data_IF_491992557426
#
_entry.id   IF_491992557426
#
_cell.length_a   1.000
_cell.length_b   1.000
_cell.length_c   1.000
_cell.angle_alpha   90.00
_cell.angle_beta   90.00
_cell.angle_gamma   90.00
#
_symmetry.space_group_name_H-M   'P 1'
#
loop_
_entity.id
_entity.type
_entity.pdbx_description
1 polymer ?
#
# COMPACT_ATOMS: atom_id res chain seq x y z
N UNK A 1 14.46 -35.47 6.30
CA UNK A 1 15.42 -34.95 5.87
C UNK A 1 15.46 -33.67 5.04
N UNK A 2 15.15 -32.08 5.68
CA UNK A 2 14.51 -30.70 4.75
C UNK A 2 16.16 -30.42 4.60
N UNK A 3 16.30 -30.44 3.09
CA UNK A 3 17.05 -29.78 2.13
C UNK A 3 17.52 -28.37 3.25
N UNK A 4 18.47 -28.01 3.43
CA UNK A 4 19.01 -27.12 4.07
C UNK A 4 19.11 -25.98 2.77
N UNK A 5 18.52 -25.12 2.33
CA UNK A 5 18.69 -23.97 1.21
C UNK A 5 19.88 -23.63 0.80
N UNK A 6 20.50 -24.07 -0.29
CA UNK A 6 21.62 -23.25 -0.89
C UNK A 6 21.19 -22.00 -1.24
N UNK A 7 20.90 -21.43 -0.15
CA UNK A 7 20.95 -19.14 -0.81
C UNK A 7 21.09 -18.78 0.28
N UNK A 8 22.35 -17.62 -0.03
CA UNK A 8 22.81 -16.61 0.87
C UNK A 8 22.01 -16.22 1.75
N UNK A 9 22.53 -16.27 2.66
CA UNK A 9 21.43 -15.04 3.54
C UNK A 9 21.78 -13.72 2.91
N UNK A 10 20.78 -12.80 3.36
CA UNK A 10 20.37 -11.52 2.47
C UNK A 10 21.48 -10.73 3.08
N UNK A 11 21.75 -10.39 3.76
CA UNK A 11 23.42 -9.32 4.68
C UNK A 11 24.42 -10.11 3.24
N UNK A 12 24.56 -11.29 3.31
CA UNK A 12 26.03 -11.94 2.48
C UNK A 12 25.56 -12.12 1.15
N UNK A 13 24.62 -12.35 0.29
CA UNK A 13 24.08 -11.49 -0.79
C UNK A 13 24.46 -10.45 -1.04
N UNK A 14 24.05 -9.38 -0.32
CA UNK A 14 24.68 -8.01 -0.61
C UNK A 14 26.10 -7.49 -0.66
N UNK A 15 26.65 -8.55 0.36
CA UNK A 15 27.97 -8.29 0.32
C UNK A 15 28.74 -8.55 -1.14
N UNK A 16 28.11 -10.03 -1.71
CA UNK A 16 28.85 -10.59 -2.73
C UNK A 16 28.32 -9.19 -4.08
N UNK A 17 26.63 -8.63 -4.13
CA UNK A 17 26.98 -7.80 -4.55
C UNK A 17 27.87 -6.67 -4.94
N UNK A 18 28.02 -6.27 -3.55
CA UNK A 18 28.97 -4.95 -3.43
C UNK A 18 30.19 -5.46 -3.49
N UNK A 19 30.68 -6.22 -4.22
CA UNK A 19 32.56 -6.75 -4.47
C UNK A 19 31.93 -7.12 -6.19
N UNK A 20 31.09 -7.74 -6.39
CA UNK A 20 30.74 -7.93 -8.06
C UNK A 20 29.49 -7.32 -8.21
N UNK A 21 28.47 -6.77 -8.72
CA UNK A 21 27.81 -5.90 -9.20
C UNK A 21 27.05 -7.10 -10.65
N UNK A 22 27.30 -8.24 -10.71
CA UNK A 22 27.01 -8.89 -11.60
C UNK A 22 24.98 -9.29 -11.13
N UNK A 23 24.62 -10.06 -12.68
CA UNK A 23 23.15 -9.92 -12.31
C UNK A 23 23.17 -11.16 -11.65
N UNK A 24 23.89 -12.50 -11.51
CA UNK A 24 23.83 -13.46 -10.66
C UNK A 24 23.55 -13.18 -9.53
N UNK A 25 24.51 -11.95 -9.09
CA UNK A 25 24.92 -11.64 -7.10
C UNK A 25 23.30 -10.39 -7.06
N UNK A 26 22.69 -10.32 -8.22
CA UNK A 26 21.54 -9.50 -8.02
C UNK A 26 20.32 -10.06 -7.75
N UNK A 27 20.72 -11.59 -8.53
CA UNK A 27 19.45 -12.66 -8.49
C UNK A 27 19.32 -13.44 -6.67
N UNK A 28 20.50 -13.63 -6.44
CA UNK A 28 20.65 -14.13 -5.22
C UNK A 28 20.10 -13.28 -4.25
N UNK A 29 20.13 -11.35 -4.35
CA UNK A 29 19.82 -10.83 -3.30
C UNK A 29 18.21 -10.37 -3.25
N UNK A 30 17.54 -10.92 -4.51
CA UNK A 30 16.40 -10.85 -4.43
C UNK A 30 15.86 -12.33 -4.10
N UNK A 31 16.66 -13.33 -4.49
CA UNK A 31 15.53 -14.59 -3.60
C UNK A 31 15.89 -14.17 -1.84
N UNK A 32 17.16 -14.15 -1.69
CA UNK A 32 17.27 -14.05 -0.23
C UNK A 32 16.54 -13.01 0.49
N UNK A 33 16.06 -12.43 -0.38
CA UNK A 33 15.14 -11.11 0.45
C UNK A 33 13.40 -11.44 0.45
N UNK A 34 13.32 -12.51 -0.31
CA UNK A 34 12.07 -12.64 -0.74
C UNK A 34 11.17 -13.34 0.91
N UNK A 35 11.55 -13.79 1.53
CA UNK A 35 10.84 -13.42 2.87
C UNK A 35 10.85 -12.41 3.70
N UNK A 36 11.57 -11.80 3.83
CA UNK A 36 11.30 -10.06 4.14
C UNK A 36 10.28 -9.43 3.19
N UNK A 37 9.99 -9.45 2.23
CA UNK A 37 8.99 -8.85 1.20
C UNK A 37 7.69 -9.63 1.71
N UNK A 38 7.93 -10.68 1.41
CA UNK A 38 6.46 -11.69 1.83
C UNK A 38 5.93 -11.27 3.29
N UNK A 39 6.86 -11.22 4.53
CA UNK A 39 6.58 -11.17 5.40
C UNK A 39 6.21 -9.78 5.51
N UNK A 40 6.19 -8.51 4.90
CA UNK A 40 5.37 -7.09 4.78
C UNK A 40 4.59 -6.97 4.21
N UNK A 41 4.13 -8.17 3.33
CA UNK A 41 2.95 -7.69 2.35
C UNK A 41 1.73 -8.49 3.24
N UNK A 42 2.33 -9.90 3.89
CA UNK A 42 1.42 -10.65 5.05
C UNK A 42 0.90 -9.52 5.50
N UNK A 43 1.83 -8.50 6.53
CA UNK A 43 1.60 -7.84 7.50
C UNK A 43 0.28 -6.71 6.95
N UNK A 44 0.24 -6.33 5.58
CA UNK A 44 -0.55 -5.18 5.07
C UNK A 44 -1.79 -5.89 4.56
N UNK A 45 -2.05 -7.24 4.11
CA UNK A 45 -3.36 -7.67 3.32
C UNK A 45 -3.61 -8.99 3.93
N UNK A 46 -2.75 -9.19 4.69
CA UNK A 46 -3.55 -10.58 5.25
C UNK A 46 -3.21 -11.74 4.01
N UNK A 47 -4.08 -12.92 4.14
CA UNK A 47 -4.14 -13.71 2.95
C UNK A 47 -4.18 -13.49 1.62
N UNK A 48 -4.57 -12.17 1.54
CA UNK A 48 -4.91 -11.98 0.07
C UNK A 48 -3.72 -11.53 -0.58
N UNK A 49 -3.71 -12.27 -1.46
CA UNK A 49 -1.81 -12.23 -2.68
C UNK A 49 -2.71 -10.76 -3.51
N UNK A 50 -1.69 -10.41 -3.51
CA UNK A 50 -1.82 -8.77 -4.42
C UNK A 50 -0.28 -9.30 -5.04
N UNK A 51 -0.07 -9.28 -6.28
CA UNK A 51 1.12 -9.50 -7.10
C UNK A 51 1.35 -7.68 -6.89
N UNK A 52 1.03 -6.92 -7.33
CA UNK A 52 1.49 -5.51 -7.48
C UNK A 52 2.09 -4.86 -5.74
N UNK A 53 1.65 -5.37 -4.67
CA UNK A 53 2.45 -5.29 -3.42
C UNK A 53 3.56 -6.32 -3.22
N UNK A 54 4.01 -7.23 -3.76
CA UNK A 54 4.43 -8.14 -3.89
C UNK A 54 5.97 -7.25 -4.58
N UNK A 55 5.53 -7.04 -6.12
CA UNK A 55 6.54 -6.32 -6.94
C UNK A 55 7.06 -4.55 -5.95
N UNK A 56 5.83 -4.10 -5.25
CA UNK A 56 6.06 -3.35 -4.96
C UNK A 56 6.89 -2.92 -3.93
N UNK A 57 7.09 -4.18 -3.15
CA UNK A 57 8.24 -4.55 -2.45
C UNK A 57 9.66 -4.96 -2.60
N UNK A 58 9.72 -5.88 -3.57
CA UNK A 58 10.97 -5.70 -4.45
C UNK A 58 11.58 -4.29 -4.70
N UNK A 59 10.84 -3.45 -5.77
CA UNK A 59 11.27 -2.12 -5.88
C UNK A 59 11.71 -1.63 -4.79
N UNK A 60 11.36 -1.49 -3.48
CA UNK A 60 11.93 -1.13 -2.16
C UNK A 60 12.75 -1.58 -1.66
N UNK A 61 13.28 -3.10 -1.98
CA UNK A 61 14.48 -3.27 -1.02
C UNK A 61 15.67 -3.17 -2.50
N UNK A 62 15.08 -3.49 -4.02
CA UNK A 62 16.48 -2.66 -4.84
C UNK A 62 16.58 -1.01 -4.40
N UNK A 63 15.63 0.01 -4.27
CA UNK A 63 15.77 1.23 -3.55
C UNK A 63 16.75 0.93 -2.78
N UNK A 64 16.83 0.57 -1.73
CA UNK A 64 17.42 0.01 -0.48
C UNK A 64 19.03 -0.22 -0.97
N UNK A 65 18.83 -1.45 -1.97
CA UNK A 65 20.51 -2.11 -1.88
C UNK A 65 21.21 -0.93 -3.17
N UNK A 66 20.52 0.13 -3.72
CA UNK A 66 21.36 1.26 -4.57
C UNK A 66 21.90 2.23 -3.33
N UNK A 67 21.37 2.22 -2.65
CA UNK A 67 21.08 3.25 -1.17
C UNK A 67 22.17 3.16 -0.12
N UNK A 68 22.35 1.64 0.29
CA UNK A 68 22.38 1.11 1.50
C UNK A 68 24.39 1.56 1.70
N UNK A 69 25.23 1.98 3.03
CA UNK A 69 26.44 1.79 2.74
C UNK A 69 26.77 1.15 3.85
N UNK A 70 27.61 0.21 4.00
CA UNK A 70 27.98 -0.82 5.52
C UNK A 70 28.68 -0.51 6.07
N UNK A 71 28.83 0.81 5.48
CA UNK A 71 30.09 1.75 6.43
C UNK A 71 29.66 2.50 7.33
N UNK A 72 28.26 2.39 7.74
CA UNK A 72 27.49 3.38 8.27
C UNK A 72 27.04 2.12 10.17
N UNK A 73 27.18 0.79 9.65
CA UNK A 73 27.51 -0.14 10.87
C UNK A 73 25.83 -0.44 11.19
N UNK A 74 25.11 -0.52 9.81
CA UNK A 74 23.40 -0.69 10.55
C UNK A 74 23.25 -1.85 9.55
N UNK A 75 22.78 -2.75 9.59
CA UNK A 75 22.37 -4.52 8.93
C UNK A 75 21.70 -3.68 7.46
N UNK A 76 21.31 -4.24 6.49
CA UNK A 76 21.11 -4.24 5.72
C UNK A 76 19.66 -4.41 5.76
N UNK A 77 19.04 -5.56 6.39
CA UNK A 77 17.65 -5.93 6.86
C UNK A 77 16.76 -5.07 7.70
N UNK A 78 17.75 -4.39 8.48
CA UNK A 78 17.10 -3.26 9.03
C UNK A 78 16.98 -1.82 8.03
N UNK A 79 17.89 -1.48 7.27
CA UNK A 79 17.40 -0.69 6.05
C UNK A 79 16.26 -0.45 5.57
N UNK A 80 16.50 -1.88 4.54
CA UNK A 80 15.78 -2.45 3.09
C UNK A 80 14.25 -2.35 4.15
N UNK A 81 14.04 -2.70 5.17
CA UNK A 81 12.57 -3.04 5.67
C UNK A 81 11.92 -0.93 5.52
N UNK A 82 12.48 0.08 5.80
CA UNK A 82 12.00 0.75 5.61
C UNK A 82 11.44 1.74 4.25
N UNK A 83 12.31 0.71 3.36
CA UNK A 83 11.67 1.48 2.10
C UNK A 83 10.76 0.62 1.40
N UNK A 84 11.25 -1.35 1.66
CA UNK A 84 10.21 -2.06 1.51
C UNK A 84 8.52 -1.52 1.68
N UNK A 85 8.38 -0.98 3.02
CA UNK A 85 7.43 -0.65 3.79
C UNK A 85 7.19 0.56 2.73
N UNK A 86 7.42 1.62 2.47
CA UNK A 86 7.49 2.67 2.09
C UNK A 86 6.59 2.37 0.83
N UNK A 87 7.21 1.55 0.01
CA UNK A 87 6.99 1.90 -1.42
C UNK A 87 5.50 0.51 -1.11
N UNK A 88 5.07 -0.20 -0.48
CA UNK A 88 4.17 -1.00 -0.23
C UNK A 88 2.63 0.04 -0.03
N UNK A 89 3.10 0.90 0.92
CA UNK A 89 2.00 1.82 1.47
C UNK A 89 1.71 2.82 0.40
N UNK A 90 2.74 2.81 -0.57
CA UNK A 90 2.72 4.23 -1.30
C UNK A 90 2.04 3.62 -2.67
N UNK A 91 2.01 2.22 -2.99
CA UNK A 91 1.09 0.81 -3.69
C UNK A 91 -0.43 1.20 -3.34
N UNK A 92 -0.83 1.22 -2.29
CA UNK A 92 -1.98 0.50 -1.65
C UNK A 92 -2.68 1.84 -1.46
N UNK A 93 -1.65 3.27 -1.24
CA UNK A 93 -2.66 4.79 -1.73
C UNK A 93 -3.19 4.49 -3.12
N UNK A 94 -1.97 4.33 -3.76
CA UNK A 94 -2.31 4.46 -5.64
C UNK A 94 -3.51 3.03 -5.85
N UNK A 95 -3.72 1.97 -5.25
CA UNK A 95 -4.68 1.56 -5.61
C UNK A 95 -6.08 2.23 -4.92
N UNK A 96 -6.08 2.54 -3.79
CA UNK A 96 -7.27 2.97 -3.08
C UNK A 96 -7.45 4.63 -3.54
N UNK A 97 -6.69 5.49 -4.63
CA UNK A 97 -7.13 6.20 -5.00
C UNK A 97 -7.39 5.76 -6.71
N UNK A 98 -6.75 5.22 -7.35
CA UNK A 98 -7.95 4.77 -8.38
C UNK A 98 -9.40 3.88 -8.16
N UNK A 99 -9.51 3.23 -7.14
CA UNK A 99 -10.61 3.06 -6.25
C UNK A 99 -11.85 4.11 -6.18
N UNK A 100 -10.90 5.55 -5.51
CA UNK A 100 -11.84 7.07 -5.01
C UNK A 100 -10.64 7.60 -5.58
N UNK A 101 -10.96 8.33 -6.82
CA UNK A 101 -10.64 9.63 -7.76
C UNK A 101 -10.87 10.52 -6.49
N UNK A 102 -9.98 11.49 -6.93
CA UNK A 102 -9.56 12.88 -5.73
C UNK A 102 -10.64 13.36 -5.90
N UNK A 103 -11.45 14.00 -7.18
CA UNK A 103 -12.91 14.10 -6.61
C UNK A 103 -13.95 14.04 -6.04
N UNK A 104 -14.09 12.51 -6.42
CA UNK A 104 -14.76 11.61 -5.49
C UNK A 104 -14.80 11.83 -4.07
N UNK A 105 -13.53 11.69 -3.29
CA UNK A 105 -12.95 12.30 -2.36
C UNK A 105 -13.41 13.08 -1.60
N UNK A 106 -13.50 14.58 -2.49
CA UNK A 106 -14.01 15.95 -2.47
C UNK A 106 -15.25 15.59 -2.20
N UNK A 107 -16.02 15.47 -2.64
CA UNK A 107 -17.36 15.31 -3.20
C UNK A 107 -18.15 14.39 -1.48
N UNK A 108 -17.10 13.43 -1.19
CA UNK A 108 -17.38 12.58 -0.32
C UNK A 108 -17.41 13.32 1.03
N UNK A 109 -16.38 14.53 1.18
CA UNK A 109 -16.20 15.75 2.34
C UNK A 109 -16.61 16.50 2.38
N UNK A 110 -17.47 17.35 0.99
CA UNK A 110 -18.45 17.83 1.21
C UNK A 110 -19.67 17.62 1.65
N UNK A 111 -19.98 16.29 1.38
CA UNK A 111 -21.46 15.13 1.75
C UNK A 111 -21.29 14.88 3.33
N UNK A 112 -19.97 14.60 3.87
CA UNK A 112 -19.75 14.42 5.44
C UNK A 112 -20.10 15.72 6.46
N UNK A 113 -19.13 17.13 5.70
CA UNK A 113 -19.13 18.20 6.38
C UNK A 113 -20.77 18.86 6.18
N UNK A 114 -21.54 18.65 5.46
CA UNK A 114 -22.89 18.78 5.04
C UNK A 114 -23.90 17.94 6.18
N UNK A 115 -23.79 17.12 6.29
CA UNK A 115 -24.64 15.99 7.19
C UNK A 115 -24.05 16.28 8.78
N UNK A 116 -22.93 16.75 9.15
CA UNK A 116 -22.47 17.72 10.73
C UNK A 116 -23.00 19.22 10.77
N UNK A 117 -23.18 19.44 9.63
CA UNK A 117 -23.70 21.25 9.77
C UNK A 117 -24.97 20.86 10.02
N UNK A 118 -25.63 20.32 9.24
CA UNK A 118 -27.65 20.05 9.37
C UNK A 118 -28.20 19.12 10.57
N UNK A 119 -26.89 18.25 10.98
CA UNK A 119 -27.45 17.82 12.24
C UNK A 119 -27.48 18.88 13.11
N UNK A 120 -26.62 19.48 13.42
CA UNK A 120 -26.37 20.46 14.49
C UNK A 120 -27.03 21.64 14.58
N UNK A 121 -27.74 21.93 12.92
CA UNK A 121 -29.09 22.43 13.06
C UNK A 121 -30.14 22.54 13.49
N UNK A 122 -30.32 21.18 12.81
CA UNK A 122 -31.81 20.78 12.91
C UNK A 122 -32.35 19.52 14.23
N UNK A 123 -30.74 19.25 14.77
CA UNK A 123 -30.65 17.93 15.38
C UNK A 123 -31.30 16.49 15.13
N UNK A 124 -31.59 16.40 13.85
CA UNK A 124 -31.79 15.09 13.32
C UNK A 124 -30.69 14.85 12.37
N UNK A 125 -31.00 13.83 12.19
CA UNK A 125 -29.73 13.39 10.83
C UNK A 125 -30.73 13.88 9.55
N UNK A 126 -29.66 14.23 8.68
CA UNK A 126 -30.21 15.03 7.15
C UNK A 126 -31.02 13.71 6.43
N UNK A 127 -31.63 14.13 5.47
CA UNK A 127 -31.64 13.14 4.39
C UNK A 127 -31.20 13.59 3.31
N UNK A 128 -31.40 11.68 2.66
CA UNK A 128 -30.21 11.90 0.95
C UNK A 128 -30.70 13.32 -0.01
N UNK A 129 -31.97 13.36 0.20
CA UNK A 129 -32.55 14.70 -0.95
C UNK A 129 -31.78 15.92 -0.05
N UNK A 130 -31.50 16.29 1.33
CA UNK A 130 -31.54 17.57 1.79
C UNK A 130 -29.79 17.46 1.62
N UNK A 131 -29.11 16.47 1.67
CA UNK A 131 -27.23 16.51 1.43
C UNK A 131 -27.49 16.86 0.03
N UNK A 132 -28.04 15.78 -0.85
CA UNK A 132 -27.79 16.48 -2.47
C UNK A 132 -28.56 17.66 -2.68
N UNK A 133 -29.23 18.46 -2.22
CA UNK A 133 -29.60 19.89 -2.39
C UNK A 133 -28.52 20.75 -1.74
N UNK A 134 -28.37 20.95 -0.63
CA UNK A 134 -27.03 21.62 0.13
C UNK A 134 -25.57 21.72 -0.79
N UNK A 135 -24.67 20.33 -1.31
CA UNK A 135 -23.95 19.89 -1.88
C UNK A 135 -24.17 20.35 -3.49
N UNK A 136 -24.84 20.61 -3.88
CA UNK A 136 -26.14 20.46 -5.52
C UNK A 136 -25.40 19.69 -6.37
N UNK A 137 -25.77 18.14 -6.06
CA UNK A 137 -25.26 17.10 -6.52
C UNK A 137 -26.87 16.17 -6.63
N UNK A 138 -27.22 15.22 -7.65
CA UNK A 138 -28.25 14.59 -7.76
C UNK A 138 -28.04 13.39 -6.51
N UNK A 139 -28.73 12.89 -6.02
CA UNK A 139 -29.29 11.93 -4.59
C UNK A 139 -28.68 10.53 -4.95
N UNK A 140 -28.35 10.23 -6.37
CA UNK A 140 -27.67 8.87 -7.13
C UNK A 140 -26.16 9.30 -6.77
N UNK A 141 -25.81 10.82 -7.27
CA UNK A 141 -24.26 10.96 -6.97
C UNK A 141 -24.02 10.66 -5.67
N UNK A 142 -25.18 11.42 -4.36
CA UNK A 142 -24.32 11.20 -2.70
C UNK A 142 -24.59 9.83 -2.88
N UNK A 143 -25.10 8.87 -3.14
CA UNK A 143 -25.14 7.38 -2.80
C UNK A 143 -23.75 7.26 -3.19
N UNK A 144 -24.00 7.10 -4.68
CA UNK A 144 -22.02 6.82 -5.51
C UNK A 144 -21.44 7.57 -4.28
N UNK A 145 -20.63 8.66 -4.04
CA UNK A 145 -19.92 8.94 -3.15
C UNK A 145 -19.56 8.44 -2.07
N UNK A 146 -20.90 8.11 -1.05
CA UNK A 146 -20.92 7.49 -0.10
C UNK A 146 -20.93 5.92 -0.11
N UNK A 147 -20.91 5.40 -1.45
CA UNK A 147 -20.38 4.15 -1.54
C UNK A 147 -18.74 4.07 -2.25
N UNK A 148 -18.18 5.19 -2.71
CA UNK A 148 -16.81 4.77 -3.07
C UNK A 148 -15.90 4.66 -2.40
N UNK A 149 -15.18 3.79 -2.70
CA UNK A 149 -14.19 3.09 -1.49
C UNK A 149 -14.67 2.38 -0.47
N UNK A 150 -15.91 1.82 -0.59
CA UNK A 150 -16.63 0.87 0.40
C UNK A 150 -17.09 -0.40 -0.54
N UNK A 151 -17.26 -0.58 -1.49
CA UNK A 151 -17.34 -1.62 -2.16
C UNK A 151 -15.96 -2.26 -2.48
N UNK A 152 -15.37 -3.22 -1.65
CA UNK A 152 -14.74 -4.39 -1.48
C UNK A 152 -15.37 -5.68 -2.57
N UNK A 153 -14.32 -5.98 -3.77
CA UNK A 153 -14.71 -7.09 -4.35
C UNK A 153 -15.65 -8.31 -3.81
N UNK A 154 -16.04 -8.37 -2.64
CA UNK A 154 -16.61 -9.26 -1.61
C UNK A 154 -18.56 -8.87 -1.94
N UNK A 155 -18.55 -7.53 -2.28
CA UNK A 155 -20.16 -6.88 -2.48
C UNK A 155 -20.60 -7.41 -3.85
N UNK A 156 -19.96 -8.03 -4.88
CA UNK A 156 -20.71 -8.51 -6.33
C UNK A 156 -21.09 -9.95 -6.19
N UNK A 157 -21.99 -10.18 -6.01
CA UNK A 157 -22.80 -11.52 -6.21
C UNK A 157 -22.17 -12.31 -7.94
#
# INVERSE_FOLDING_TARGET
MQKKSEHLDLEEAVLAYTNDGSEENLKQIIMAGRPLVHHFANLYLGSRFSEDLIQAGYEGLLKALKRFDPGKGVRFVTFASHYIMGEMRHQLRREASFDRPGWVADIQSRIYRTMDDLLQKTGEPPSLEEIAEAVNIRKEGVIQALQAGRVSLETLD
#
